data_IF_077549317904
#
_entry.id   IF_077549317904
#
_cell.length_a   1.000
_cell.length_b   1.000
_cell.length_c   1.000
_cell.angle_alpha   90.00
_cell.angle_beta   90.00
_cell.angle_gamma   90.00
#
_symmetry.space_group_name_H-M   'P 1'
#
loop_
_entity.id
_entity.type
_entity.pdbx_description
1 polymer ?
#
# COMPACT_ATOMS: atom_id res chain seq x y z
N UNK A 1 12.48 8.45 20.83
CA UNK A 1 13.29 7.81 20.59
C UNK A 1 12.07 6.82 19.51
N UNK A 2 12.47 6.89 18.34
CA UNK A 2 11.45 6.33 17.51
C UNK A 2 12.18 4.79 17.11
N UNK A 3 11.52 3.67 18.03
CA UNK A 3 11.41 2.47 18.16
C UNK A 3 11.15 2.30 16.82
N UNK A 4 12.31 1.37 15.86
CA UNK A 4 12.09 0.64 14.63
C UNK A 4 11.83 -1.23 15.22
N UNK A 5 10.78 -1.49 14.56
CA UNK A 5 10.76 -3.01 14.92
C UNK A 5 10.55 -4.31 13.23
N UNK A 6 11.25 -4.95 13.33
CA UNK A 6 11.32 -5.19 11.99
C UNK A 6 10.57 -6.91 11.83
N UNK A 7 9.22 -7.02 10.94
CA UNK A 7 8.94 -8.46 10.77
C UNK A 7 8.87 -8.69 9.41
N UNK A 8 8.72 -9.88 9.08
CA UNK A 8 8.42 -10.47 7.76
C UNK A 8 6.82 -11.30 7.82
N UNK A 9 6.27 -11.30 6.46
CA UNK A 9 5.58 -11.75 5.79
C UNK A 9 5.70 -12.77 4.90
N UNK A 10 5.40 -14.62 4.59
CA UNK A 10 5.60 -15.03 3.59
C UNK A 10 4.15 -14.97 2.97
N UNK A 11 3.65 -14.23 1.56
CA UNK A 11 2.63 -14.63 0.85
C UNK A 11 2.31 -15.86 0.90
N UNK A 12 1.19 -16.77 1.38
CA UNK A 12 1.08 -17.75 0.55
C UNK A 12 0.12 -17.87 -1.40
N UNK A 13 1.02 -18.38 -1.91
CA UNK A 13 1.04 -18.03 -3.58
C UNK A 13 1.53 -16.78 -4.05
N UNK A 14 1.03 -17.06 -5.04
CA UNK A 14 1.52 -15.39 -5.99
C UNK A 14 0.93 -13.91 -5.21
N UNK A 15 2.31 -13.21 -4.88
CA UNK A 15 2.15 -11.89 -4.97
C UNK A 15 3.16 -10.77 -5.04
N UNK A 16 2.77 -9.71 -5.62
CA UNK A 16 3.40 -8.37 -5.70
C UNK A 16 3.19 -7.21 -5.50
N UNK A 17 3.99 -6.81 -3.94
CA UNK A 17 4.20 -5.21 -3.61
C UNK A 17 4.07 -4.24 -4.31
N UNK A 18 4.83 -4.24 -5.81
CA UNK A 18 4.80 -3.28 -6.59
C UNK A 18 3.56 -3.06 -7.02
N UNK A 19 2.15 -4.06 -7.76
CA UNK A 19 1.56 -4.60 -8.17
C UNK A 19 0.54 -3.73 -7.27
N UNK A 20 0.24 -3.98 -5.74
CA UNK A 20 -0.55 -3.68 -4.50
C UNK A 20 -0.26 -1.82 -4.25
N UNK A 21 1.06 -1.46 -4.13
CA UNK A 21 1.19 -0.32 -4.25
C UNK A 21 0.70 0.83 -4.85
N UNK A 22 0.65 0.52 -6.75
CA UNK A 22 0.33 0.76 -7.64
C UNK A 22 -1.37 0.91 -7.71
N UNK A 23 -1.81 0.02 -7.10
CA UNK A 23 -3.44 -0.43 -7.07
C UNK A 23 -3.81 0.85 -5.69
N UNK A 24 -2.91 0.81 -4.62
CA UNK A 24 -3.30 1.92 -3.34
C UNK A 24 -4.28 3.09 -3.79
N UNK A 25 -4.89 3.60 -2.84
CA UNK A 25 -5.26 4.98 -2.60
C UNK A 25 -4.48 5.46 -2.15
N UNK A 26 -3.82 6.80 -3.15
CA UNK A 26 -2.90 7.59 -2.32
C UNK A 26 -2.42 8.66 -3.37
N UNK A 27 -1.49 9.74 -3.27
CA UNK A 27 -0.88 10.89 -3.95
C UNK A 27 -0.19 10.63 -5.22
N UNK A 28 -0.16 9.19 -5.23
CA UNK A 28 0.69 8.29 -6.28
C UNK A 28 -0.08 8.00 -7.34
N UNK A 29 -1.34 8.31 -7.43
CA UNK A 29 -2.44 7.63 -8.82
C UNK A 29 -1.75 8.70 -9.56
N UNK A 30 -0.98 8.04 -10.37
CA UNK A 30 -1.11 8.68 -11.90
C UNK A 30 0.89 8.89 -13.00
N UNK A 31 1.47 8.54 -11.37
CA UNK A 31 3.29 8.67 -11.87
C UNK A 31 4.20 7.16 -11.69
N UNK A 32 4.01 5.94 -12.40
CA UNK A 32 4.64 4.92 -12.14
C UNK A 32 6.45 5.35 -11.79
N UNK A 33 7.12 4.84 -10.94
CA UNK A 33 7.87 4.22 -10.79
C UNK A 33 8.11 2.53 -10.75
N UNK A 34 7.74 2.18 -11.38
CA UNK A 34 7.60 0.04 -11.58
C UNK A 34 8.61 -0.23 -10.52
N UNK A 35 9.80 0.65 -10.73
CA UNK A 35 10.82 -0.64 -10.03
C UNK A 35 10.95 -0.34 -8.96
N UNK A 36 10.44 0.00 -7.26
CA UNK A 36 10.27 0.16 -6.03
C UNK A 36 9.62 -1.00 -5.51
N UNK A 37 10.13 -2.03 -5.18
CA UNK A 37 9.58 -3.76 -4.31
C UNK A 37 9.37 -3.28 -3.28
N UNK A 38 8.58 -1.17 -2.81
CA UNK A 38 8.90 -0.55 -1.57
C UNK A 38 7.30 -0.84 -1.70
N UNK A 39 6.78 -0.41 -0.49
CA UNK A 39 5.94 0.44 0.17
C UNK A 39 5.45 1.13 1.25
N UNK A 40 5.35 2.25 1.64
CA UNK A 40 5.12 2.62 2.91
C UNK A 40 3.35 3.41 3.41
N UNK A 41 3.61 2.49 3.93
CA UNK A 41 1.91 2.68 4.81
C UNK A 41 1.97 3.73 6.55
N UNK A 42 1.02 4.64 6.26
CA UNK A 42 1.11 5.02 7.85
C UNK A 42 -0.42 5.19 8.05
N UNK A 43 -0.71 4.56 9.06
CA UNK A 43 -2.17 4.20 9.70
C UNK A 43 -2.26 4.40 11.64
N UNK A 44 -3.35 4.62 11.46
CA UNK A 44 -4.19 4.05 13.29
C UNK A 44 -4.34 2.74 13.47
N UNK A 45 -3.80 2.25 14.58
CA UNK A 45 -3.90 0.76 14.29
C UNK A 45 -5.49 0.77 15.23
N UNK A 46 -5.77 -0.52 15.02
CA UNK A 46 -7.68 -1.07 15.15
C UNK A 46 -8.04 -0.34 16.54
N UNK A 47 -7.12 -0.34 17.13
CA UNK A 47 -7.60 -0.10 18.97
C UNK A 47 -7.42 1.54 18.79
N UNK A 48 -6.93 2.00 17.98
CA UNK A 48 -7.40 3.82 17.97
C UNK A 48 -6.21 4.45 19.17
N UNK A 49 -5.33 3.74 20.21
CA UNK A 49 -4.58 3.96 21.33
C UNK A 49 -3.27 4.24 20.47
N UNK A 50 -2.71 4.03 19.25
CA UNK A 50 -1.58 4.77 18.86
C UNK A 50 -1.24 4.52 17.49
N UNK A 51 -0.32 4.87 16.42
CA UNK A 51 -0.14 5.26 15.10
C UNK A 51 1.13 4.26 14.50
N UNK A 52 1.51 3.97 13.61
CA UNK A 52 2.56 3.34 13.08
C UNK A 52 2.33 3.75 11.67
N UNK A 53 3.77 3.99 11.23
CA UNK A 53 4.24 3.34 10.08
C UNK A 53 4.82 2.30 9.93
N UNK A 54 4.65 1.72 8.02
CA UNK A 54 5.24 0.85 7.99
C UNK A 54 5.96 1.26 6.65
N UNK A 55 7.61 0.70 6.91
CA UNK A 55 7.69 0.31 5.14
C UNK A 55 8.43 -1.11 4.76
N UNK A 56 7.57 -1.50 3.41
CA UNK A 56 7.36 -2.61 3.35
C UNK A 56 8.70 -2.91 2.54
N UNK A 57 9.25 -3.78 1.92
CA UNK A 57 10.65 -4.28 1.31
C UNK A 57 9.79 -5.92 0.52
N UNK A 58 9.66 -5.77 -0.91
CA UNK A 58 9.62 -7.63 -1.17
C UNK A 58 10.70 -7.46 -1.97
N UNK A 59 11.13 -9.08 -1.60
CA UNK A 59 12.45 -9.83 -1.73
C UNK A 59 12.13 -10.96 -2.59
N UNK A 60 13.07 -10.39 -4.07
CA UNK A 60 12.89 -11.71 -5.20
C UNK A 60 11.47 -12.22 -5.38
N UNK A 61 10.20 -11.28 -5.10
CA UNK A 61 9.43 -11.95 -5.16
C UNK A 61 8.65 -13.24 -4.22
N UNK A 62 9.55 -13.53 -3.29
CA UNK A 62 9.27 -14.46 -1.94
C UNK A 62 8.35 -13.68 -0.32
N UNK A 63 9.84 -12.96 -0.07
CA UNK A 63 9.39 -12.41 1.34
C UNK A 63 8.63 -11.06 1.66
N UNK A 64 8.22 -10.62 2.08
CA UNK A 64 7.97 -8.86 2.54
C UNK A 64 8.88 -8.76 3.64
N UNK A 65 9.20 -7.73 3.88
CA UNK A 65 10.62 -7.07 5.21
C UNK A 65 9.49 -6.10 5.24
N UNK A 66 9.19 -6.01 6.87
CA UNK A 66 8.79 -4.55 7.04
C UNK A 66 9.45 -4.22 8.43
N UNK A 67 9.65 -2.98 7.98
CA UNK A 67 9.80 -1.97 9.01
C UNK A 67 8.51 -1.09 9.81
N UNK A 68 8.66 -1.04 11.36
CA UNK A 68 7.59 -0.33 11.49
C UNK A 68 8.49 1.31 12.69
N UNK A 69 7.82 2.01 12.47
CA UNK A 69 8.15 2.92 13.07
C UNK A 69 7.14 3.98 14.24
N UNK A 70 7.14 4.09 15.13
CA UNK A 70 6.07 4.18 16.26
C UNK A 70 5.77 3.29 17.67
N UNK A 71 4.79 3.81 18.38
CA UNK A 71 4.64 3.15 19.32
C UNK A 71 3.82 2.12 19.45
N UNK A 72 3.17 1.73 18.53
CA UNK A 72 2.57 0.74 18.15
C UNK A 72 2.71 -0.79 18.49
N UNK A 73 2.42 -1.62 19.07
CA UNK A 73 2.86 -3.16 19.37
C UNK A 73 3.08 -3.57 17.78
N UNK A 74 4.40 -4.22 17.58
CA UNK A 74 4.36 -4.91 16.53
C UNK A 74 3.42 -6.12 15.61
N UNK A 75 3.29 -7.08 17.06
CA UNK A 75 2.30 -7.75 16.29
C UNK A 75 0.93 -7.25 15.45
N UNK A 76 0.18 -6.50 16.75
CA UNK A 76 -0.74 -6.07 16.03
C UNK A 76 -0.81 -5.40 14.83
N UNK A 77 0.31 -4.24 14.44
CA UNK A 77 0.87 -3.53 13.16
C UNK A 77 1.00 -4.54 12.03
N UNK A 78 1.61 -5.72 12.46
CA UNK A 78 1.71 -6.76 11.52
C UNK A 78 0.62 -7.57 11.00
N UNK A 79 -0.39 -7.78 11.92
CA UNK A 79 -1.82 -8.51 11.56
C UNK A 79 -2.52 -7.33 10.65
N UNK A 80 -2.78 -6.59 10.54
CA UNK A 80 -3.12 -4.91 10.17
C UNK A 80 -2.55 -4.72 8.53
N UNK A 81 -0.96 -4.87 8.66
CA UNK A 81 -0.75 -4.83 6.89
C UNK A 81 -1.13 -6.09 6.65
N UNK A 82 -0.83 -7.36 7.36
CA UNK A 82 -1.30 -8.74 6.27
C UNK A 82 -2.69 -8.88 6.17
N UNK A 83 -3.79 -8.00 6.96
CA UNK A 83 -5.16 -8.20 6.38
C UNK A 83 -5.37 -6.63 5.38
N UNK A 84 -4.31 -5.81 5.44
CA UNK A 84 -4.44 -4.67 4.07
C UNK A 84 -4.25 -4.80 2.87
N UNK A 85 -3.11 -5.95 3.17
CA UNK A 85 -2.62 -6.48 1.38
C UNK A 85 -3.05 -7.92 1.31
N UNK A 86 -4.28 -8.09 1.93
CA UNK A 86 -4.66 -10.12 1.98
C UNK A 86 -3.96 -10.91 1.86
N UNK A 87 -2.72 -10.67 2.78
CA UNK A 87 -1.88 -11.86 2.94
C UNK A 87 -2.42 -12.65 4.48
N UNK A 88 -3.22 -12.84 4.49
CA UNK A 88 -4.37 -12.84 5.91
C UNK A 88 -4.83 -14.44 5.83
N UNK A 89 -5.91 -14.50 4.37
CA UNK A 89 -6.54 -15.28 2.87
C UNK A 89 -5.32 -15.99 2.19
N UNK A 90 -5.56 -17.20 1.70
CA UNK A 90 -4.99 -18.33 0.62
C UNK A 90 -4.79 -17.46 -0.45
N UNK A 91 -3.57 -17.61 -1.10
CA UNK A 91 -3.34 -17.27 -3.00
C UNK A 91 -3.99 -18.59 -3.30
N UNK A 92 -3.66 -19.48 -3.36
CA UNK A 92 -4.41 -20.24 -3.95
C UNK A 92 -6.22 -20.66 -4.46
N UNK A 93 -6.52 -20.39 -3.06
CA UNK A 93 -7.98 -19.84 -3.25
C UNK A 93 -8.41 -18.46 -4.04
N UNK A 94 -7.92 -17.73 -3.48
CA UNK A 94 -7.46 -16.27 -4.51
C UNK A 94 -7.72 -16.30 -6.29
N UNK A 95 -6.93 -17.31 -6.52
CA UNK A 95 -6.59 -17.51 -7.84
C UNK A 95 -7.60 -18.41 -8.71
N UNK A 96 -8.63 -19.75 -7.67
CA UNK A 96 -9.80 -20.00 -7.92
C UNK A 96 -10.84 -19.35 -8.42
N UNK A 97 -10.77 -18.48 -7.81
CA UNK A 97 -11.83 -16.85 -8.42
C UNK A 97 -11.54 -16.77 -9.71
N UNK A 98 -11.18 -16.25 -10.15
CA UNK A 98 -10.46 -15.99 -11.78
C UNK A 98 -10.84 -17.37 -12.33
N UNK A 99 -10.76 -18.19 -12.08
CA UNK A 99 -11.39 -19.56 -12.69
C UNK A 99 -12.85 -19.90 -12.64
N UNK A 100 -13.67 -18.98 -11.87
CA UNK A 100 -15.10 -18.96 -12.07
C UNK A 100 -15.83 -18.54 -12.40
N UNK A 101 -15.02 -16.59 -12.05
CA UNK A 101 -15.52 -15.18 -13.02
C UNK A 101 -14.13 -15.15 -13.55
N UNK A 102 -15.03 -14.48 -15.18
CA UNK A 102 -14.11 -14.29 -16.23
C UNK A 102 -13.62 -12.69 -15.53
N UNK A 103 -14.33 -11.52 -15.42
CA UNK A 103 -13.90 -10.53 -15.04
C UNK A 103 -12.48 -10.72 -13.99
N UNK A 104 -13.12 -11.04 -12.84
CA UNK A 104 -11.65 -11.87 -12.23
C UNK A 104 -10.55 -11.87 -12.79
N UNK A 105 -10.77 -13.39 -13.84
CA UNK A 105 -9.85 -14.25 -14.30
C UNK A 105 -9.39 -13.24 -14.79
N UNK A 106 -9.56 -12.08 -15.93
CA UNK A 106 -9.19 -11.24 -16.67
C UNK A 106 -8.14 -9.97 -16.02
N UNK A 107 -8.81 -9.42 -14.72
CA UNK A 107 -7.76 -8.84 -14.12
C UNK A 107 -7.05 -10.01 -13.62
N UNK A 108 -6.68 -10.88 -13.09
CA UNK A 108 -5.69 -11.92 -12.22
C UNK A 108 -4.78 -12.02 -13.36
N UNK A 109 -4.83 -12.12 -14.80
CA UNK A 109 -3.97 -12.36 -15.69
C UNK A 109 -3.07 -10.97 -16.03
N UNK A 110 -4.10 -9.75 -16.13
CA UNK A 110 -3.47 -8.08 -16.57
C UNK A 110 -3.00 -8.01 -15.68
N UNK A 111 -3.08 -7.94 -14.06
CA UNK A 111 -2.20 -7.69 -13.08
C UNK A 111 -1.80 -9.02 -11.86
N UNK A 112 -0.62 -9.91 -12.55
CA UNK A 112 -0.05 -10.99 -11.97
C UNK A 112 0.67 -10.75 -10.45
N UNK A 113 -0.46 -11.31 -9.70
CA UNK A 113 0.17 -11.24 -7.86
C UNK A 113 -0.73 -10.08 -7.57
N UNK A 114 -1.23 -9.49 -8.30
CA UNK A 114 -2.52 -8.53 -7.34
C UNK A 114 -3.53 -9.32 -6.08
N UNK A 115 -3.28 -8.79 -5.09
CA UNK A 115 -4.94 -9.14 -4.28
C UNK A 115 -5.47 -7.96 -3.80
N UNK A 116 -6.65 -8.41 -3.49
CA UNK A 116 -7.73 -7.16 -3.21
C UNK A 116 -6.76 -6.33 -2.16
N UNK A 117 -6.78 -5.29 -2.74
CA UNK A 117 -6.03 -4.34 -1.50
C UNK A 117 -7.05 -3.66 -0.57
N UNK A 118 -6.88 -3.52 0.75
CA UNK A 118 -8.16 -3.35 1.52
C UNK A 118 -7.72 -1.94 2.19
N UNK A 119 -8.58 -0.73 2.53
CA UNK A 119 -8.28 0.19 3.48
C UNK A 119 -7.10 -0.16 4.56
N UNK A 120 -6.08 0.40 5.16
CA UNK A 120 -5.21 0.44 6.03
C UNK A 120 -5.60 0.50 7.35
N UNK A 121 -6.75 1.01 7.44
CA UNK A 121 -7.26 1.70 9.01
C UNK A 121 -9.03 1.41 8.74
N UNK A 122 -9.72 1.19 9.52
CA UNK A 122 -11.19 1.84 9.94
C UNK A 122 -11.44 3.48 9.45
N UNK A 123 -10.29 4.32 9.67
CA UNK A 123 -10.24 5.80 9.94
C UNK A 123 -9.78 6.37 8.73
N UNK A 124 -9.02 5.27 7.92
CA UNK A 124 -8.47 6.05 7.06
C UNK A 124 -10.05 5.28 5.54
N UNK A 125 -10.23 4.77 6.02
CA UNK A 125 -11.67 3.68 5.11
C UNK A 125 -12.45 5.31 5.22
N UNK A 126 -12.80 5.78 6.51
CA UNK A 126 -13.60 6.51 6.86
C UNK A 126 -13.38 8.25 6.18
N UNK A 127 -12.21 8.26 6.38
CA UNK A 127 -11.67 9.76 5.80
C UNK A 127 -11.33 9.15 3.81
N UNK A 128 -11.15 8.43 3.20
CA UNK A 128 -11.57 8.01 2.02
C UNK A 128 -12.89 8.16 1.49
N UNK A 129 -14.06 7.40 2.38
CA UNK A 129 -15.61 7.77 2.02
C UNK A 129 -15.71 9.13 2.20
N UNK A 130 -15.63 9.68 3.46
CA UNK A 130 -16.15 11.34 2.99
C UNK A 130 -15.67 12.30 1.90
N UNK A 131 -14.17 12.02 1.78
CA UNK A 131 -13.67 12.69 0.43
C UNK A 131 -14.01 11.94 -0.81
N UNK A 132 -14.32 11.08 -0.89
CA UNK A 132 -15.03 10.29 -2.88
C UNK A 132 -16.27 10.86 -2.47
N UNK A 133 -17.15 10.66 -1.55
CA UNK A 133 -18.37 11.25 -1.59
C UNK A 133 -18.42 12.54 -2.10
N UNK A 134 -17.56 13.29 -1.97
CA UNK A 134 -17.59 14.64 -2.31
C UNK A 134 -17.03 15.20 -3.34
N UNK A 135 -16.53 14.33 -4.62
CA UNK A 135 -15.94 14.05 -5.43
C UNK A 135 -16.90 13.74 -6.23
N UNK A 136 -17.87 14.12 -7.58
CA UNK A 136 -18.65 13.82 -8.28
C UNK A 136 -17.54 13.50 -9.55
N UNK A 137 -17.79 12.31 -10.21
CA UNK A 137 -17.09 11.50 -11.28
C UNK A 137 -17.06 11.93 -12.48
N UNK A 138 -17.75 13.82 -12.95
CA UNK A 138 -17.95 14.67 -14.29
C UNK A 138 -17.78 15.94 -13.75
N UNK A 139 -16.18 16.12 -14.02
CA UNK A 139 -15.20 17.52 -14.38
C UNK A 139 -14.32 17.09 -13.71
N UNK A 140 -13.21 16.70 -14.54
CA UNK A 140 -11.37 16.45 -14.21
C UNK A 140 -10.62 16.59 -15.71
N UNK A 141 -11.08 17.30 -16.71
CA UNK A 141 -10.61 17.98 -18.13
C UNK A 141 -10.50 19.39 -17.95
N UNK A 142 -9.25 19.93 -17.35
CA UNK A 142 -8.92 20.85 -17.59
C UNK A 142 -8.29 21.82 -16.29
N UNK A 143 -7.28 22.44 -15.78
CA UNK A 143 -6.78 23.26 -14.96
C UNK A 143 -6.49 23.18 -13.41
N UNK A 144 -5.58 23.64 -12.97
CA UNK A 144 -4.13 24.37 -13.00
C UNK A 144 -3.05 23.85 -12.29
N UNK A 145 -2.14 24.32 -12.76
CA UNK A 145 -0.46 24.15 -12.38
C UNK A 145 -0.32 25.08 -11.01
N UNK A 146 1.35 24.57 -11.26
CA UNK A 146 2.59 25.01 -10.35
C UNK A 146 2.04 25.97 -8.66
N UNK A 147 3.89 24.88 -7.94
CA UNK A 147 4.06 26.15 -6.63
C UNK A 147 3.76 25.09 -5.80
N UNK A 148 5.37 24.33 -4.98
CA UNK A 148 6.82 24.43 -5.41
C UNK A 148 7.78 23.52 -4.82
N UNK A 149 8.54 23.06 -4.88
CA UNK A 149 10.51 23.14 -5.44
C UNK A 149 10.59 24.25 -3.98
N UNK A 150 10.82 23.76 -2.88
CA UNK A 150 12.15 23.70 -1.61
C UNK A 150 12.37 22.64 -1.25
N UNK A 151 13.34 22.71 -1.06
CA UNK A 151 14.39 21.64 -0.17
C UNK A 151 15.16 20.79 -1.19
N UNK A 152 15.80 21.08 -2.28
CA UNK A 152 17.32 20.26 -2.95
C UNK A 152 18.13 21.33 -3.45
N UNK A 153 18.48 22.72 -2.53
CA UNK A 153 19.34 23.72 -3.03
C UNK A 153 20.36 23.72 -1.90
N UNK A 154 20.73 22.68 -1.26
CA UNK A 154 21.93 22.86 -0.27
C UNK A 154 22.59 21.62 -0.78
N UNK A 155 23.98 21.55 -0.78
CA UNK A 155 25.15 20.52 -1.19
C UNK A 155 25.17 19.74 -2.52
N UNK A 156 25.88 20.27 -3.59
CA UNK A 156 27.19 20.08 -4.29
C UNK A 156 27.92 21.30 -4.69
N UNK A 157 29.18 21.46 -4.64
CA UNK A 157 30.18 22.33 -4.82
C UNK A 157 30.79 23.09 -4.18
N UNK A 158 32.02 22.58 -3.17
CA UNK A 158 33.35 23.00 -2.76
C UNK A 158 33.97 21.75 -2.61
N UNK A 159 35.43 21.34 -3.37
CA UNK A 159 36.24 21.97 -3.75
C UNK A 159 36.88 21.15 -4.88
#
# INVERSE_FOLDING_TARGET
>A
MTSSHRFTIVPDGPFSLSASAQFGFGPQMGRPKADADTMALAFVVDSFASQASVFLRQDNKAKIHGEIYGSAEPKVVKKQVARALSLDHSGAAWMQVGKRDRVIGQMQKDFPGLRPVLFYSPYEAAAWAVISHRRHRARTARSFPVTAALVASQNFSRH
#
